data_IF_226275969345
#
_entry.id   IF_226275969345
#
_cell.length_a   1.000
_cell.length_b   1.000
_cell.length_c   1.000
_cell.angle_alpha   90.00
_cell.angle_beta   90.00
_cell.angle_gamma   90.00
#
_symmetry.space_group_name_H-M   'P 1'
#
loop_
_entity.id
_entity.type
_entity.pdbx_description
1 polymer ?
2 water ?
#
# COMPACT_ATOMS: atom_id res chain seq x y z
N UNK A 1 -4.09 15.53 3.23
CA UNK A 1 -3.83 14.45 4.23
C UNK A 1 -4.83 14.45 5.38
N UNK A 2 -5.45 15.58 5.64
CA UNK A 2 -6.18 15.71 6.84
C UNK A 2 -7.48 14.89 6.81
N UNK A 3 -8.19 14.78 5.67
CA UNK A 3 -9.43 13.98 5.63
C UNK A 3 -9.18 12.47 5.49
N UNK A 4 -10.14 11.62 5.83
CA UNK A 4 -9.91 10.16 5.83
C UNK A 4 -9.96 9.47 4.47
N UNK A 5 -10.56 10.12 3.48
CA UNK A 5 -10.87 9.41 2.23
C UNK A 5 -9.80 9.49 1.16
N UNK A 6 -9.43 8.33 0.62
CA UNK A 6 -8.57 8.25 -0.54
C UNK A 6 -9.49 7.94 -1.70
N UNK A 7 -9.34 8.68 -2.79
CA UNK A 7 -10.07 8.39 -4.01
C UNK A 7 -9.14 8.38 -5.21
N UNK A 8 -9.69 8.19 -6.41
CA UNK A 8 -8.86 8.14 -7.59
C UNK A 8 -9.45 9.03 -8.68
N UNK A 9 -8.70 9.17 -9.78
CA UNK A 9 -9.11 10.03 -10.91
C UNK A 9 -9.09 9.22 -12.20
N UNK A 10 -9.77 9.75 -13.22
CA UNK A 10 -10.09 8.94 -14.39
C UNK A 10 -8.90 8.68 -15.29
N UNK A 11 -8.02 9.66 -15.46
CA UNK A 11 -6.99 9.56 -16.51
C UNK A 11 -5.67 10.28 -16.31
N UNK A 12 -5.11 10.75 -17.42
CA UNK A 12 -3.76 11.29 -17.44
C UNK A 12 -3.69 12.73 -16.92
N UNK A 13 -4.80 13.44 -17.05
CA UNK A 13 -4.87 14.84 -16.65
C UNK A 13 -6.02 15.05 -15.70
N UNK A 14 -5.89 16.06 -14.85
CA UNK A 14 -6.93 16.33 -13.88
C UNK A 14 -8.10 17.04 -14.56
N UNK A 15 -9.33 16.56 -14.35
CA UNK A 15 -10.50 17.24 -14.90
C UNK A 15 -10.95 18.36 -13.97
N UNK A 16 -11.79 19.25 -14.48
CA UNK A 16 -12.40 20.30 -13.67
C UNK A 16 -13.21 19.68 -12.51
N UNK A 17 -13.90 18.57 -12.80
CA UNK A 17 -14.63 17.77 -11.80
C UNK A 17 -13.73 17.29 -10.67
N UNK A 18 -12.59 16.69 -11.05
CA UNK A 18 -11.57 16.24 -10.10
C UNK A 18 -11.10 17.36 -9.17
N UNK A 19 -10.81 18.53 -9.75
CA UNK A 19 -10.30 19.66 -8.97
C UNK A 19 -11.25 20.07 -7.84
N UNK A 20 -12.54 20.03 -8.13
CA UNK A 20 -13.55 20.34 -7.13
C UNK A 20 -13.60 19.29 -6.04
N UNK A 21 -13.58 18.01 -6.42
CA UNK A 21 -13.71 16.98 -5.39
C UNK A 21 -12.50 16.96 -4.47
N UNK A 22 -11.32 17.26 -5.02
CA UNK A 22 -10.10 17.31 -4.21
C UNK A 22 -10.15 18.37 -3.11
N UNK A 23 -11.00 19.36 -3.25
CA UNK A 23 -11.12 20.37 -2.19
C UNK A 23 -12.09 20.02 -1.08
N UNK A 24 -12.79 18.90 -1.22
CA UNK A 24 -13.69 18.51 -0.17
C UNK A 24 -12.87 18.10 1.05
N UNK A 25 -13.16 18.65 2.23
CA UNK A 25 -12.30 18.39 3.40
C UNK A 25 -12.18 16.91 3.80
N UNK A 26 -13.16 16.09 3.42
CA UNK A 26 -13.12 14.63 3.72
C UNK A 26 -12.03 13.89 2.92
N UNK A 27 -11.56 14.50 1.84
CA UNK A 27 -10.53 13.88 1.02
C UNK A 27 -9.18 14.04 1.70
N UNK A 28 -8.43 12.95 1.77
CA UNK A 28 -7.07 12.99 2.33
C UNK A 28 -6.00 12.49 1.36
N UNK A 29 -6.41 11.81 0.29
CA UNK A 29 -5.44 11.23 -0.62
C UNK A 29 -5.99 10.85 -1.97
N UNK A 30 -5.07 10.63 -2.90
CA UNK A 30 -5.38 10.16 -4.24
C UNK A 30 -4.52 8.92 -4.46
N UNK A 31 -5.14 7.82 -4.87
CA UNK A 31 -4.41 6.64 -5.31
C UNK A 31 -4.35 6.67 -6.82
N UNK A 32 -3.16 6.43 -7.36
CA UNK A 32 -2.93 6.38 -8.79
C UNK A 32 -2.85 4.94 -9.29
N UNK A 33 -3.28 4.73 -10.53
CA UNK A 33 -3.27 3.42 -11.18
C UNK A 33 -2.61 3.51 -12.56
N UNK A 34 -2.46 2.38 -13.24
CA UNK A 34 -1.84 2.35 -14.56
C UNK A 34 -2.50 3.31 -15.54
N UNK A 35 -3.83 3.40 -15.46
CA UNK A 35 -4.61 4.30 -16.30
C UNK A 35 -4.30 5.79 -16.11
N UNK A 36 -3.64 6.13 -15.00
CA UNK A 36 -3.18 7.48 -14.74
C UNK A 36 -1.74 7.72 -15.17
N UNK A 37 -1.08 6.71 -15.72
CA UNK A 37 0.32 6.84 -16.10
C UNK A 37 0.59 6.62 -17.59
N UNK A 38 1.07 7.67 -18.24
CA UNK A 38 1.55 7.58 -19.62
C UNK A 38 3.08 7.70 -19.68
N UNK A 39 3.63 8.75 -19.08
CA UNK A 39 5.05 9.01 -19.13
C UNK A 39 5.48 9.87 -17.95
N UNK A 40 6.79 10.01 -17.76
CA UNK A 40 7.34 10.71 -16.59
C UNK A 40 6.88 12.16 -16.47
N UNK A 41 6.94 12.91 -17.57
CA UNK A 41 6.54 14.30 -17.50
C UNK A 41 5.03 14.47 -17.27
N UNK A 42 4.23 13.59 -17.87
CA UNK A 42 2.77 13.62 -17.64
C UNK A 42 2.45 13.31 -16.17
N UNK A 43 3.15 12.35 -15.59
CA UNK A 43 2.94 12.03 -14.16
C UNK A 43 3.30 13.22 -13.25
N UNK A 44 4.45 13.85 -13.49
CA UNK A 44 4.84 15.04 -12.72
C UNK A 44 3.78 16.16 -12.80
N UNK A 45 3.26 16.37 -14.00
CA UNK A 45 2.24 17.41 -14.23
C UNK A 45 0.93 17.07 -13.53
N UNK A 46 0.55 15.80 -13.55
CA UNK A 46 -0.64 15.33 -12.84
C UNK A 46 -0.55 15.58 -11.34
N UNK A 47 0.59 15.21 -10.76
CA UNK A 47 0.76 15.33 -9.33
C UNK A 47 0.88 16.79 -8.91
N UNK A 48 1.51 17.60 -9.75
CA UNK A 48 1.57 19.04 -9.50
C UNK A 48 0.15 19.63 -9.45
N UNK A 49 -0.67 19.23 -10.42
CA UNK A 49 -2.05 19.69 -10.48
C UNK A 49 -2.87 19.20 -9.29
N UNK A 50 -2.67 17.96 -8.87
CA UNK A 50 -3.38 17.45 -7.69
C UNK A 50 -3.03 18.30 -6.46
N UNK A 51 -1.76 18.59 -6.29
CA UNK A 51 -1.32 19.39 -5.14
C UNK A 51 -1.82 20.84 -5.19
N UNK A 52 -1.81 21.43 -6.40
CA UNK A 52 -2.31 22.79 -6.61
C UNK A 52 -3.81 22.87 -6.30
N UNK A 53 -4.57 21.90 -6.80
CA UNK A 53 -6.03 21.90 -6.61
C UNK A 53 -6.42 21.69 -5.16
N UNK A 54 -5.70 20.78 -4.48
CA UNK A 54 -5.97 20.45 -3.09
C UNK A 54 -5.71 21.66 -2.19
N UNK A 55 -4.69 22.43 -2.54
CA UNK A 55 -4.20 23.59 -1.78
C UNK A 55 -3.47 23.18 -0.51
N UNK A 56 -4.18 22.51 0.38
CA UNK A 56 -3.60 21.95 1.59
C UNK A 56 -2.83 20.68 1.23
N UNK A 57 -1.92 20.24 2.10
CA UNK A 57 -1.23 18.98 1.87
C UNK A 57 -2.20 17.83 1.63
N UNK A 58 -1.86 17.00 0.65
CA UNK A 58 -2.67 15.84 0.30
C UNK A 58 -1.69 14.71 0.00
N UNK A 59 -2.13 13.49 0.24
CA UNK A 59 -1.28 12.33 0.02
C UNK A 59 -1.50 11.80 -1.39
N UNK A 60 -0.41 11.38 -2.04
CA UNK A 60 -0.52 10.70 -3.33
C UNK A 60 0.15 9.33 -3.18
N UNK A 61 -0.58 8.27 -3.49
CA UNK A 61 -0.09 6.92 -3.31
C UNK A 61 -0.29 6.09 -4.55
N UNK A 62 0.41 4.95 -4.57
CA UNK A 62 0.38 4.02 -5.67
C UNK A 62 0.81 2.62 -5.15
N UNK A 63 0.33 1.56 -5.79
CA UNK A 63 0.84 0.20 -5.54
C UNK A 63 2.08 -0.06 -6.38
N UNK A 64 3.25 0.06 -5.77
CA UNK A 64 4.52 -0.06 -6.48
C UNK A 64 5.41 -0.97 -5.61
N UNK A 65 5.25 -2.28 -5.80
CA UNK A 65 5.98 -3.30 -5.05
C UNK A 65 7.18 -3.84 -5.80
N UNK A 66 7.08 -3.83 -7.12
CA UNK A 66 7.97 -4.58 -8.02
C UNK A 66 7.29 -5.81 -8.59
N UNK A 67 7.87 -6.36 -9.65
CA UNK A 67 7.39 -7.59 -10.23
C UNK A 67 6.01 -7.42 -10.82
N UNK A 68 5.07 -8.22 -10.34
CA UNK A 68 3.72 -8.20 -10.89
C UNK A 68 2.93 -6.97 -10.50
N UNK A 69 3.39 -6.27 -9.46
CA UNK A 69 2.72 -5.02 -9.02
C UNK A 69 3.69 -3.84 -9.15
N UNK A 70 3.69 -3.25 -10.32
CA UNK A 70 4.43 -2.01 -10.55
C UNK A 70 3.61 -1.20 -11.55
N UNK A 71 2.87 -0.21 -11.05
CA UNK A 71 2.01 0.61 -11.91
C UNK A 71 2.80 1.47 -12.87
N UNK A 72 3.94 1.99 -12.43
CA UNK A 72 4.72 2.92 -13.25
C UNK A 72 5.96 2.18 -13.70
N UNK A 73 5.99 1.80 -14.97
CA UNK A 73 7.08 0.97 -15.51
C UNK A 73 7.89 1.71 -16.56
N UNK A 74 7.22 2.17 -17.62
CA UNK A 74 7.91 2.87 -18.70
C UNK A 74 8.56 4.13 -18.19
N UNK A 75 9.90 4.23 -18.30
CA UNK A 75 10.62 5.42 -17.85
C UNK A 75 11.06 5.36 -16.40
N UNK A 76 10.70 4.28 -15.73
CA UNK A 76 11.16 3.94 -14.39
C UNK A 76 12.08 2.73 -14.47
N UNK A 77 12.91 2.55 -13.46
CA UNK A 77 13.65 1.31 -13.29
C UNK A 77 12.69 0.17 -12.96
N UNK A 78 12.86 -0.96 -13.63
CA UNK A 78 12.06 -2.14 -13.29
C UNK A 78 12.55 -2.72 -11.95
N UNK A 79 11.60 -2.97 -11.06
CA UNK A 79 11.88 -3.52 -9.75
C UNK A 79 11.46 -4.99 -9.82
N UNK A 80 12.29 -5.91 -9.33
CA UNK A 80 11.97 -7.32 -9.42
C UNK A 80 10.82 -7.73 -8.49
N UNK A 81 10.25 -8.92 -8.68
CA UNK A 81 9.38 -9.49 -7.65
C UNK A 81 10.12 -9.61 -6.32
N UNK A 82 9.40 -9.32 -5.23
CA UNK A 82 9.99 -9.40 -3.88
C UNK A 82 10.64 -10.74 -3.61
N UNK A 83 10.09 -11.80 -4.18
CA UNK A 83 10.64 -13.14 -4.02
C UNK A 83 12.11 -13.26 -4.44
N UNK A 84 12.54 -12.49 -5.44
CA UNK A 84 13.90 -12.67 -5.99
C UNK A 84 15.03 -12.33 -5.03
N UNK A 85 14.84 -11.38 -4.12
CA UNK A 85 15.98 -10.92 -3.28
C UNK A 85 16.61 -12.09 -2.52
N UNK A 86 15.78 -12.92 -1.88
CA UNK A 86 16.27 -14.04 -1.06
C UNK A 86 16.86 -15.19 -1.88
N UNK A 87 16.65 -15.17 -3.18
CA UNK A 87 17.25 -16.17 -4.06
C UNK A 87 18.69 -15.83 -4.46
N UNK A 88 19.10 -14.57 -4.24
CA UNK A 88 20.45 -14.12 -4.52
C UNK A 88 21.40 -14.35 -3.34
N UNK A 89 22.71 -14.38 -3.60
CA UNK A 89 23.72 -14.60 -2.54
C UNK A 89 23.84 -13.40 -1.59
N UNK A 90 23.47 -12.23 -2.09
CA UNK A 90 23.48 -11.03 -1.28
C UNK A 90 22.08 -10.42 -1.25
N UNK A 91 21.09 -11.24 -0.89
CA UNK A 91 19.68 -10.81 -0.89
C UNK A 91 19.35 -9.62 -0.01
N UNK A 92 19.94 -9.53 1.17
CA UNK A 92 19.64 -8.42 2.09
C UNK A 92 20.18 -7.10 1.50
N UNK A 93 21.38 -7.14 0.94
CA UNK A 93 21.96 -5.98 0.28
C UNK A 93 21.05 -5.56 -0.88
N UNK A 94 20.63 -6.51 -1.69
CA UNK A 94 19.82 -6.21 -2.87
C UNK A 94 18.39 -5.78 -2.52
N UNK A 95 17.81 -6.32 -1.45
CA UNK A 95 16.45 -5.92 -1.02
C UNK A 95 16.42 -4.47 -0.57
N UNK A 96 17.46 -4.05 0.15
CA UNK A 96 17.58 -2.63 0.51
C UNK A 96 17.72 -1.75 -0.71
N UNK A 97 18.50 -2.18 -1.72
CA UNK A 97 18.60 -1.44 -2.96
C UNK A 97 17.27 -1.33 -3.68
N UNK A 98 16.50 -2.41 -3.69
CA UNK A 98 15.17 -2.41 -4.33
C UNK A 98 14.22 -1.43 -3.66
N UNK A 99 14.18 -1.44 -2.34
CA UNK A 99 13.29 -0.56 -1.56
C UNK A 99 13.68 0.89 -1.73
N UNK A 100 14.99 1.15 -1.67
CA UNK A 100 15.51 2.49 -1.86
C UNK A 100 15.22 3.01 -3.26
N UNK A 101 15.48 2.19 -4.26
CA UNK A 101 15.28 2.58 -5.64
C UNK A 101 13.82 2.85 -5.97
N UNK A 103 11.40 3.60 -3.94
CA UNK A 103 10.99 4.77 -3.20
C UNK A 103 11.51 6.07 -3.76
N UNK A 104 12.82 6.09 -4.06
CA UNK A 104 13.49 7.28 -4.58
C UNK A 104 12.88 7.71 -5.89
N UNK A 105 12.61 6.76 -6.79
CA UNK A 105 12.02 7.10 -8.08
C UNK A 105 10.59 7.64 -7.93
N UNK A 106 9.82 7.14 -6.97
CA UNK A 106 8.50 7.70 -6.69
C UNK A 106 8.60 9.13 -6.16
N UNK A 107 9.50 9.37 -5.23
CA UNK A 107 9.70 10.69 -4.64
C UNK A 107 10.13 11.67 -5.73
N UNK A 108 10.96 11.20 -6.65
CA UNK A 108 11.40 12.05 -7.78
C UNK A 108 10.25 12.45 -8.70
N UNK A 109 9.14 11.72 -8.65
CA UNK A 109 7.96 12.05 -9.45
C UNK A 109 6.77 12.56 -8.63
N UNK A 110 7.08 13.02 -7.42
CA UNK A 110 6.14 13.75 -6.57
C UNK A 110 5.03 12.85 -6.02
N UNK A 111 5.35 11.58 -5.76
CA UNK A 111 4.46 10.64 -5.11
C UNK A 111 4.91 10.48 -3.65
N UNK A 112 3.96 10.50 -2.70
CA UNK A 112 4.31 10.35 -1.28
C UNK A 112 4.69 8.94 -0.89
N UNK A 113 3.91 7.97 -1.34
CA UNK A 113 4.11 6.61 -0.84
C UNK A 113 3.67 5.53 -1.80
N UNK A 114 4.25 4.35 -1.59
CA UNK A 114 3.80 3.15 -2.23
C UNK A 114 3.22 2.29 -1.13
N UNK A 115 2.13 1.63 -1.43
CA UNK A 115 1.55 0.68 -0.48
C UNK A 115 2.38 -0.61 -0.50
N UNK A 116 3.45 -0.61 0.30
CA UNK A 116 4.44 -1.68 0.33
C UNK A 116 5.22 -1.58 1.63
N UNK A 117 5.71 -2.69 2.19
CA UNK A 117 5.89 -3.97 1.50
C UNK A 117 4.87 -5.03 1.89
N UNK A 118 4.81 -6.08 1.07
CA UNK A 118 4.07 -7.29 1.36
C UNK A 118 4.82 -8.08 2.45
N UNK A 119 4.11 -8.39 3.53
CA UNK A 119 4.66 -9.14 4.66
C UNK A 119 4.01 -10.52 4.76
N UNK A 120 3.22 -10.87 3.75
CA UNK A 120 2.60 -12.19 3.66
C UNK A 120 3.67 -13.28 3.49
N UNK A 122 4.78 -17.05 2.18
CA UNK A 122 4.54 -18.18 1.27
C UNK A 122 4.08 -17.74 -0.11
N UNK A 123 4.18 -18.66 -1.07
CA UNK A 123 3.90 -18.36 -2.48
C UNK A 123 2.65 -19.06 -3.02
N UNK A 124 1.98 -19.85 -2.20
CA UNK A 124 0.90 -20.73 -2.65
C UNK A 124 -0.40 -20.02 -3.00
N UNK A 125 -0.61 -18.83 -2.44
CA UNK A 125 -1.81 -18.05 -2.77
C UNK A 125 -1.54 -17.34 -4.09
N UNK A 126 -2.32 -17.69 -5.12
CA UNK A 126 -2.12 -17.15 -6.47
C UNK A 126 -2.02 -15.62 -6.52
N UNK A 127 -2.88 -14.96 -5.76
CA UNK A 127 -2.92 -13.49 -5.70
C UNK A 127 -1.64 -12.90 -5.14
N UNK A 128 -0.98 -13.64 -4.25
CA UNK A 128 0.29 -13.20 -3.68
C UNK A 128 1.46 -13.75 -4.49
N UNK A 129 1.67 -15.06 -4.43
CA UNK A 129 2.74 -15.66 -5.21
C UNK A 129 4.09 -15.01 -4.96
N UNK A 130 4.78 -14.62 -6.03
CA UNK A 130 6.12 -14.07 -5.92
C UNK A 130 6.17 -12.62 -5.42
N UNK A 131 5.02 -12.08 -5.01
CA UNK A 131 5.00 -10.83 -4.25
C UNK A 131 5.51 -10.98 -2.83
N UNK A 132 5.59 -12.22 -2.34
CA UNK A 132 6.07 -12.47 -1.00
C UNK A 132 7.60 -12.54 -1.01
N UNK A 133 8.22 -12.09 0.07
CA UNK A 133 9.68 -12.09 0.21
C UNK A 133 10.23 -13.48 0.50
N UNK A 134 9.39 -14.39 0.98
CA UNK A 134 9.86 -15.73 1.36
C UNK A 134 8.73 -16.64 1.82
N UNK A 135 9.08 -17.87 2.19
CA UNK A 135 8.13 -18.92 2.61
C UNK A 135 8.16 -19.22 4.09
N UNK A 136 9.05 -18.58 4.83
CA UNK A 136 9.14 -18.78 6.26
C UNK A 136 9.35 -17.46 6.94
N UNK A 137 9.16 -17.45 8.26
CA UNK A 137 9.20 -16.22 9.04
C UNK A 137 10.54 -15.49 8.93
N UNK A 138 11.64 -16.24 9.09
CA UNK A 138 12.96 -15.61 9.10
C UNK A 138 13.30 -14.97 7.75
N UNK A 139 13.03 -15.69 6.66
CA UNK A 139 13.30 -15.20 5.32
C UNK A 139 12.47 -13.95 5.02
N UNK A 140 11.21 -13.96 5.41
CA UNK A 140 10.37 -12.77 5.18
C UNK A 140 10.88 -11.61 6.00
N UNK A 141 11.14 -11.81 7.28
CA UNK A 141 11.61 -10.71 8.12
C UNK A 141 12.94 -10.12 7.64
N UNK A 142 13.89 -11.00 7.31
CA UNK A 142 15.23 -10.58 6.85
C UNK A 142 15.17 -9.64 5.65
N UNK A 143 14.41 -10.03 4.64
CA UNK A 143 14.39 -9.34 3.37
C UNK A 143 13.39 -8.18 3.33
N UNK A 144 12.26 -8.30 4.02
CA UNK A 144 11.33 -7.20 4.10
C UNK A 144 11.90 -6.09 4.98
N UNK A 145 12.64 -6.43 6.04
CA UNK A 145 13.29 -5.42 6.89
C UNK A 145 14.26 -4.59 6.06
N UNK A 146 15.00 -5.26 5.18
CA UNK A 146 15.98 -4.60 4.30
C UNK A 146 15.29 -3.65 3.33
N UNK A 147 14.21 -4.12 2.71
CA UNK A 147 13.42 -3.32 1.80
C UNK A 147 12.87 -2.09 2.52
N UNK A 148 12.34 -2.30 3.73
CA UNK A 148 11.86 -1.20 4.58
C UNK A 148 12.95 -0.17 4.90
N UNK A 149 14.15 -0.63 5.23
CA UNK A 149 15.26 0.28 5.47
C UNK A 149 15.54 1.18 4.28
N UNK A 150 15.44 0.61 3.08
CA UNK A 150 15.68 1.33 1.85
C UNK A 150 14.63 2.42 1.67
N UNK A 152 12.76 3.83 4.03
CA UNK A 152 12.94 4.81 5.11
C UNK A 152 14.13 5.76 4.82
N UNK A 153 15.18 5.21 4.22
CA UNK A 153 16.39 5.95 3.92
C UNK A 153 16.13 7.18 3.05
N UNK A 154 15.14 7.10 2.16
CA UNK A 154 14.79 8.24 1.30
C UNK A 154 13.60 9.05 1.79
N UNK A 155 13.06 8.71 2.95
CA UNK A 155 12.00 9.51 3.58
C UNK A 155 10.60 9.09 3.18
N UNK A 157 7.25 6.87 3.86
CA UNK A 157 6.50 6.15 4.88
C UNK A 157 6.21 4.71 4.41
N UNK A 158 6.21 3.79 5.35
CA UNK A 158 6.03 2.36 5.03
C UNK A 158 4.65 1.82 5.41
N UNK A 159 4.19 0.84 4.64
CA UNK A 159 2.87 0.23 4.83
C UNK A 159 2.94 -1.28 4.75
N UNK A 160 2.75 -1.95 5.88
CA UNK A 160 2.76 -3.41 5.89
C UNK A 160 1.42 -3.94 5.39
N UNK A 161 1.46 -5.02 4.61
CA UNK A 161 0.24 -5.66 4.14
C UNK A 161 0.46 -7.15 3.94
N UNK A 162 -0.60 -7.97 3.93
CA UNK A 162 -1.99 -7.61 4.21
C UNK A 162 -2.37 -8.24 5.54
N UNK A 163 -2.45 -7.40 6.56
CA UNK A 163 -2.63 -7.86 7.93
C UNK A 163 -3.97 -8.60 8.11
N UNK A 164 -3.98 -9.79 8.73
CA UNK A 164 -2.90 -10.40 9.53
C UNK A 164 -2.14 -11.49 8.77
N UNK A 165 -2.30 -11.55 7.45
CA UNK A 165 -1.54 -12.46 6.63
C UNK A 165 -2.37 -13.06 5.54
N UNK A 166 -1.96 -12.82 4.31
CA UNK A 166 -2.67 -13.27 3.11
C UNK A 166 -2.00 -14.48 2.45
N UNK A 167 -0.94 -15.00 3.09
CA UNK A 167 -0.10 -16.02 2.47
C UNK A 167 -0.76 -17.35 2.16
N UNK A 168 -1.79 -17.71 2.92
CA UNK A 168 -2.44 -19.02 2.79
C UNK A 168 -3.94 -18.94 2.44
N UNK A 169 -4.34 -17.86 1.80
CA UNK A 169 -5.73 -17.59 1.50
C UNK A 169 -6.23 -18.46 0.34
N UNK A 170 -7.47 -18.93 0.50
CA UNK A 170 -8.18 -19.69 -0.51
C UNK A 170 -9.39 -18.88 -0.95
N UNK A 171 -9.71 -18.91 -2.24
CA UNK A 171 -10.82 -18.12 -2.75
C UNK A 171 -11.73 -18.91 -3.68
N UNK A 172 -11.97 -20.17 -3.30
CA UNK A 172 -12.89 -21.03 -4.03
C UNK A 172 -14.33 -20.80 -3.56
N UNK A 173 -15.22 -21.76 -3.78
CA UNK A 173 -16.64 -21.58 -3.53
C UNK A 173 -17.09 -21.98 -2.11
N UNK A 174 -16.14 -22.34 -1.25
CA UNK A 174 -16.47 -22.76 0.12
C UNK A 174 -17.14 -21.66 0.95
N UNK A 175 -16.68 -20.43 0.76
CA UNK A 175 -17.22 -19.23 1.43
C UNK A 175 -17.36 -18.12 0.41
N UNK A 176 -18.10 -17.06 0.75
CA UNK A 176 -18.41 -15.97 -0.19
C UNK A 176 -17.33 -14.88 -0.22
N UNK A 177 -16.38 -14.98 0.70
CA UNK A 177 -15.23 -14.07 0.80
C UNK A 177 -13.97 -14.94 0.85
N UNK A 178 -12.85 -14.48 0.29
CA UNK A 178 -11.60 -15.24 0.42
C UNK A 178 -11.29 -15.51 1.88
N UNK A 179 -10.72 -16.66 2.18
CA UNK A 179 -10.70 -17.11 3.54
C UNK A 179 -9.46 -17.90 3.89
N UNK A 180 -9.24 -18.01 5.19
CA UNK A 180 -8.16 -18.80 5.74
C UNK A 180 -8.72 -19.52 6.95
N UNK A 181 -9.02 -20.81 6.78
CA UNK A 181 -9.68 -21.57 7.85
C UNK A 181 -8.74 -22.24 8.86
N UNK A 182 -7.45 -21.95 8.78
CA UNK A 182 -6.49 -22.49 9.76
C UNK A 182 -6.88 -22.17 11.19
N UNK A 183 -6.69 -23.15 12.09
CA UNK A 183 -7.00 -22.96 13.51
C UNK A 183 -6.06 -21.96 14.16
N UNK A 184 -4.84 -21.87 13.62
CA UNK A 184 -3.90 -20.86 14.05
C UNK A 184 -3.15 -20.26 12.86
N UNK A 185 -2.99 -18.94 12.88
CA UNK A 185 -2.14 -18.26 11.89
C UNK A 185 -0.96 -17.60 12.58
N UNK A 186 -0.50 -18.23 13.66
CA UNK A 186 0.58 -17.72 14.49
C UNK A 186 1.83 -17.33 13.72
N UNK A 187 2.29 -18.17 12.79
CA UNK A 187 3.53 -17.87 12.07
C UNK A 187 3.36 -16.61 11.23
N UNK A 188 2.26 -16.55 10.50
CA UNK A 188 1.94 -15.39 9.66
C UNK A 188 1.87 -14.12 10.46
N UNK A 190 3.20 -13.56 13.34
CA UNK A 190 4.51 -13.31 13.98
C UNK A 190 5.35 -12.35 13.18
N UNK A 191 5.19 -12.39 11.86
CA UNK A 191 5.90 -11.45 10.98
C UNK A 191 5.43 -10.02 11.24
N UNK A 192 4.11 -9.82 11.28
CA UNK A 192 3.54 -8.51 11.57
C UNK A 192 3.93 -8.06 12.97
N UNK A 193 3.84 -8.96 13.94
CA UNK A 193 4.21 -8.63 15.31
C UNK A 193 5.63 -8.09 15.39
N UNK A 194 6.56 -8.78 14.74
CA UNK A 194 7.98 -8.43 14.77
C UNK A 194 8.25 -7.09 14.14
N UNK A 195 7.59 -6.81 13.02
CA UNK A 195 7.78 -5.52 12.35
C UNK A 195 7.14 -4.35 13.10
N UNK A 196 5.96 -4.58 13.71
CA UNK A 196 5.34 -3.58 14.60
C UNK A 196 6.26 -3.30 15.79
N UNK A 197 6.75 -4.35 16.42
CA UNK A 197 7.62 -4.18 17.59
C UNK A 197 8.94 -3.47 17.27
N UNK A 198 9.48 -3.70 16.08
CA UNK A 198 10.69 -3.00 15.63
C UNK A 198 10.44 -1.53 15.32
N UNK A 199 9.18 -1.13 15.17
CA UNK A 199 8.81 0.27 14.97
C UNK A 199 9.07 0.79 13.57
N UNK A 200 9.04 -0.11 12.58
CA UNK A 200 9.39 0.22 11.21
C UNK A 200 8.20 0.35 10.27
N UNK A 201 6.98 0.22 10.80
CA UNK A 201 5.76 0.34 9.96
C UNK A 201 5.03 1.61 10.32
N UNK A 202 4.87 2.49 9.36
CA UNK A 202 4.08 3.73 9.56
C UNK A 202 2.59 3.53 9.39
N UNK A 203 2.23 2.53 8.60
CA UNK A 203 0.85 2.26 8.30
C UNK A 203 0.65 0.75 8.10
N UNK A 206 -5.03 -3.92 5.95
CA UNK A 206 -5.57 -5.21 6.30
C UNK A 206 -6.07 -6.01 5.09
N UNK A 207 -6.11 -7.32 5.25
CA UNK A 207 -6.60 -8.23 4.23
C UNK A 207 -8.13 -8.28 4.22
N UNK A 208 -8.72 -8.28 3.02
CA UNK A 208 -10.17 -8.53 2.89
C UNK A 208 -10.36 -10.06 2.82
N UNK A 209 -10.13 -10.67 3.98
CA UNK A 209 -10.06 -12.11 4.15
C UNK A 209 -10.73 -12.47 5.47
N UNK A 210 -11.54 -13.53 5.47
CA UNK A 210 -12.17 -14.02 6.68
C UNK A 210 -11.34 -15.15 7.26
N UNK A 211 -11.13 -15.10 8.57
CA UNK A 211 -10.38 -16.09 9.34
C UNK A 211 -11.39 -16.70 10.35
N UNK A 212 -12.19 -17.67 9.92
CA UNK A 212 -13.40 -18.07 10.68
C UNK A 212 -13.16 -18.61 12.08
N UNK A 213 -11.95 -19.05 12.38
CA UNK A 213 -11.60 -19.49 13.76
C UNK A 213 -11.61 -18.29 14.69
N UNK A 214 -11.31 -17.13 14.13
CA UNK A 214 -11.09 -15.89 14.87
C UNK A 214 -12.28 -14.94 14.89
N UNK A 215 -12.92 -14.74 13.73
CA UNK A 215 -13.93 -13.70 13.62
C UNK A 215 -14.68 -13.90 12.31
N UNK A 216 -15.95 -13.49 12.27
CA UNK A 216 -16.78 -13.62 11.06
C UNK A 216 -16.49 -12.61 9.97
N UNK A 217 -15.98 -11.43 10.35
CA UNK A 217 -15.80 -10.34 9.39
C UNK A 217 -14.46 -10.44 8.69
N UNK A 218 -14.38 -9.96 7.44
CA UNK A 218 -13.09 -9.83 6.79
C UNK A 218 -12.23 -8.93 7.66
N UNK A 219 -10.93 -9.19 7.74
CA UNK A 219 -10.07 -8.45 8.66
C UNK A 219 -10.17 -6.94 8.46
N UNK A 220 -10.34 -6.54 7.20
CA UNK A 220 -10.41 -5.16 6.82
C UNK A 220 -11.67 -4.45 7.31
N UNK A 221 -12.67 -5.18 7.78
CA UNK A 221 -13.85 -4.55 8.38
C UNK A 221 -14.20 -5.13 9.75
N UNK A 222 -13.18 -5.61 10.45
CA UNK A 222 -13.37 -6.40 11.65
C UNK A 222 -12.89 -5.63 12.87
N UNK A 223 -13.80 -5.36 13.80
CA UNK A 223 -13.40 -4.74 15.06
C UNK A 223 -12.42 -5.61 15.83
N UNK A 224 -12.56 -6.93 15.75
CA UNK A 224 -11.58 -7.81 16.39
C UNK A 224 -10.17 -7.62 15.84
N UNK A 225 -10.02 -7.73 14.53
CA UNK A 225 -8.69 -7.68 13.93
C UNK A 225 -8.04 -6.30 14.07
N UNK A 226 -8.81 -5.25 13.84
CA UNK A 226 -8.25 -3.89 13.74
C UNK A 226 -8.18 -3.17 15.07
N UNK A 227 -8.93 -3.60 16.08
CA UNK A 227 -8.83 -2.99 17.41
C UNK A 227 -8.24 -3.95 18.42
N UNK A 228 -8.91 -5.06 18.71
CA UNK A 228 -8.42 -5.98 19.72
C UNK A 228 -7.02 -6.51 19.42
N UNK A 229 -6.79 -6.94 18.19
CA UNK A 229 -5.52 -7.54 17.84
C UNK A 229 -4.51 -6.46 17.48
N UNK A 230 -4.80 -5.65 16.46
CA UNK A 230 -3.79 -4.75 15.92
C UNK A 230 -3.38 -3.69 16.93
N UNK A 231 -4.35 -3.14 17.67
CA UNK A 231 -4.07 -2.08 18.64
C UNK A 231 -3.74 -2.64 20.01
N UNK A 232 -4.64 -3.47 20.56
CA UNK A 232 -4.49 -3.90 21.96
C UNK A 232 -3.45 -4.99 22.13
N UNK A 233 -3.55 -6.06 21.36
CA UNK A 233 -2.61 -7.17 21.51
C UNK A 233 -1.23 -6.86 20.93
N UNK A 234 -1.19 -6.23 19.75
CA UNK A 234 0.08 -6.02 19.05
C UNK A 234 0.74 -4.66 19.28
N UNK A 235 -0.06 -3.70 19.72
CA UNK A 235 0.45 -2.39 20.12
C UNK A 235 0.80 -1.47 18.96
N UNK A 236 0.17 -1.69 17.81
CA UNK A 236 0.45 -0.85 16.65
C UNK A 236 -0.07 0.55 16.88
N UNK A 237 0.75 1.55 16.57
CA UNK A 237 0.44 2.97 16.81
C UNK A 237 0.26 3.78 15.54
N UNK A 238 0.44 3.16 14.37
CA UNK A 238 0.40 3.88 13.10
C UNK A 238 -0.99 4.01 12.51
N UNK A 239 -1.02 4.35 11.22
CA UNK A 239 -2.25 4.53 10.47
C UNK A 239 -2.77 3.20 9.96
N UNK A 240 -4.05 2.94 10.14
CA UNK A 240 -4.70 1.78 9.58
C UNK A 240 -5.54 2.22 8.39
N UNK A 241 -5.24 1.63 7.24
CA UNK A 241 -6.01 1.85 6.01
C UNK A 241 -7.13 0.83 5.95
N UNK A 242 -8.21 1.16 5.25
CA UNK A 242 -9.18 0.13 4.87
C UNK A 242 -8.73 -0.57 3.61
N UNK A 243 -9.49 -1.60 3.25
CA UNK A 243 -9.38 -2.21 1.93
C UNK A 243 -10.11 -1.29 0.95
N UNK A 244 -10.12 -1.65 -0.34
CA UNK A 244 -10.92 -0.90 -1.30
C UNK A 244 -12.40 -1.14 -1.08
N UNK A 245 -13.06 -0.14 -0.50
CA UNK A 245 -14.46 -0.28 -0.12
C UNK A 245 -15.40 -0.26 -1.31
N UNK A 246 -14.86 -0.10 -2.51
CA UNK A 246 -15.69 -0.17 -3.69
C UNK A 246 -16.04 -1.65 -3.99
N UNK A 248 -16.82 -5.60 -2.13
CA UNK A 248 -17.11 -6.44 -0.98
C UNK A 248 -17.84 -7.62 -1.57
N UNK A 249 -17.10 -8.68 -1.89
CA UNK A 249 -17.63 -9.77 -2.68
C UNK A 249 -18.82 -10.47 -2.07
N UNK A 250 -18.86 -10.57 -0.74
CA UNK A 250 -20.02 -11.21 -0.07
C UNK A 250 -21.31 -10.43 -0.38
N UNK A 251 -21.17 -9.12 -0.60
CA UNK A 251 -22.25 -8.22 -0.95
C UNK A 251 -23.36 -8.19 0.11
N UNK A 252 -22.96 -8.31 1.38
CA UNK A 252 -23.92 -8.30 2.51
C UNK A 252 -23.85 -7.03 3.36
N UNK A 254 -24.13 -3.70 2.62
CA UNK A 254 -24.80 -2.47 2.19
C UNK A 254 -24.03 -1.63 1.21
N UNK A 255 -24.45 -0.38 1.07
CA UNK A 255 -23.86 0.55 0.12
C UNK A 255 -22.59 1.17 0.65
N UNK A 256 -21.99 2.04 -0.15
CA UNK A 256 -20.68 2.61 0.17
C UNK A 256 -20.64 3.38 1.49
N UNK A 257 -21.71 4.08 1.82
CA UNK A 257 -21.79 4.80 3.08
C UNK A 257 -21.76 3.82 4.26
N UNK A 258 -22.52 2.74 4.17
CA UNK A 258 -22.56 1.76 5.26
C UNK A 258 -21.22 1.06 5.40
N UNK A 259 -20.59 0.74 4.26
CA UNK A 259 -19.27 0.09 4.27
C UNK A 259 -18.21 1.03 4.87
N UNK A 260 -18.26 2.30 4.47
CA UNK A 260 -17.37 3.31 5.01
C UNK A 260 -17.53 3.46 6.54
N UNK A 261 -18.77 3.50 7.00
CA UNK A 261 -19.05 3.61 8.45
C UNK A 261 -18.47 2.41 9.19
N UNK A 262 -18.71 1.22 8.69
CA UNK A 262 -18.19 0.02 9.33
C UNK A 262 -16.66 0.01 9.35
N UNK A 263 -15.99 0.44 8.27
CA UNK A 263 -14.52 0.44 8.28
C UNK A 263 -13.99 1.40 9.36
N UNK A 264 -14.62 2.56 9.48
CA UNK A 264 -14.22 3.53 10.50
C UNK A 264 -14.50 3.02 11.91
N UNK A 265 -15.70 2.46 12.12
CA UNK A 265 -16.04 1.91 13.44
C UNK A 265 -15.16 0.74 13.82
N UNK A 266 -14.81 -0.09 12.82
CA UNK A 266 -13.93 -1.25 13.02
C UNK A 266 -12.53 -0.89 13.47
N UNK A 267 -12.04 0.30 13.11
CA UNK A 267 -10.71 0.71 13.50
C UNK A 267 -9.84 1.29 12.41
N UNK A 268 -10.39 1.49 11.22
CA UNK A 268 -9.64 2.16 10.15
C UNK A 268 -9.53 3.67 10.41
N UNK A 269 -8.37 4.23 10.13
CA UNK A 269 -8.17 5.67 10.20
C UNK A 269 -8.54 6.32 8.87
N UNK A 271 -9.97 5.58 4.70
CA UNK A 271 -10.77 4.68 3.87
C UNK A 271 -10.44 4.91 2.41
N UNK A 272 -10.52 3.85 1.61
CA UNK A 272 -10.18 3.89 0.19
C UNK A 272 -11.41 3.53 -0.63
N UNK A 273 -11.75 4.38 -1.60
CA UNK A 273 -12.80 4.06 -2.59
C UNK A 273 -12.20 4.22 -3.99
N UNK A 274 -11.97 3.11 -4.67
CA UNK A 274 -11.34 3.13 -5.99
C UNK A 274 -12.35 2.82 -7.09
N UNK A 275 -12.11 3.37 -8.27
CA UNK A 275 -12.86 3.02 -9.49
C UNK A 275 -14.34 3.39 -9.53
N UNK A 276 -14.82 4.14 -8.54
CA UNK A 276 -16.24 4.42 -8.42
C UNK A 276 -16.44 5.84 -7.91
N UNK A 277 -16.31 6.81 -8.80
CA UNK A 277 -16.53 8.19 -8.46
C UNK A 277 -17.90 8.43 -7.81
N UNK A 278 -18.96 7.81 -8.31
CA UNK A 278 -20.29 8.05 -7.72
C UNK A 278 -20.38 7.55 -6.28
N UNK A 279 -19.65 6.48 -5.96
CA UNK A 279 -19.64 5.96 -4.58
C UNK A 279 -18.86 6.92 -3.69
N UNK A 280 -17.74 7.45 -4.20
CA UNK A 280 -16.93 8.39 -3.46
C UNK A 280 -17.76 9.62 -3.13
N UNK A 281 -18.51 10.10 -4.12
CA UNK A 281 -19.34 11.29 -3.93
C UNK A 281 -20.43 11.04 -2.90
N UNK A 282 -21.04 9.85 -2.94
CA UNK A 282 -22.06 9.49 -1.96
C UNK A 282 -21.48 9.54 -0.55
N UNK A 283 -20.27 9.01 -0.40
CA UNK A 283 -19.60 9.03 0.90
C UNK A 283 -19.30 10.49 1.30
N UNK A 284 -18.73 11.28 0.40
CA UNK A 284 -18.45 12.69 0.66
C UNK A 284 -19.70 13.45 1.09
N UNK A 285 -20.83 13.14 0.46
CA UNK A 285 -22.07 13.86 0.72
C UNK A 285 -22.74 13.45 2.03
N UNK A 286 -22.31 12.34 2.62
CA UNK A 286 -22.99 11.81 3.79
C UNK A 286 -22.15 11.64 5.05
N UNK A 287 -20.85 11.48 4.91
CA UNK A 287 -20.01 11.22 6.08
C UNK A 287 -19.82 12.51 6.89
N UNK A 288 -19.76 12.43 8.21
CA UNK A 288 -19.36 13.57 9.03
C UNK A 288 -18.03 14.11 8.56
N UNK A 289 -17.77 15.39 8.75
CA UNK A 289 -16.47 15.94 8.41
C UNK A 289 -15.46 15.58 9.49
N UNK A 291 -11.09 14.79 10.56
CA UNK A 291 -9.69 15.05 10.27
C UNK A 291 -8.84 13.90 10.80
N UNK A 292 -7.75 13.62 10.08
CA UNK A 292 -6.81 12.59 10.51
C UNK A 292 -5.42 13.24 10.59
N UNK A 293 -5.21 14.05 11.62
CA UNK A 293 -3.96 14.83 11.71
C UNK A 293 -2.71 13.96 11.78
N UNK A 294 -2.81 12.81 12.43
CA UNK A 294 -1.70 11.85 12.53
C UNK A 294 -1.24 11.31 11.16
N UNK A 295 -2.09 11.44 10.13
CA UNK A 295 -1.72 11.01 8.78
C UNK A 295 -0.69 11.90 8.11
N UNK A 296 -0.43 13.08 8.68
CA UNK A 296 0.65 13.93 8.17
C UNK A 296 1.99 13.21 8.25
N UNK A 297 2.09 12.20 9.13
CA UNK A 297 3.27 11.36 9.21
C UNK A 297 3.57 10.59 7.91
N UNK A 298 2.56 10.46 7.03
CA UNK A 298 2.71 9.73 5.79
C UNK A 298 3.21 10.56 4.62
N UNK A 299 3.24 11.89 4.77
CA UNK A 299 3.77 12.77 3.72
C UNK A 299 5.26 12.51 3.57
N UNK A 300 5.77 12.53 2.35
CA UNK A 300 7.20 12.25 2.14
C UNK A 300 8.08 13.29 2.82
N UNK A 301 9.26 12.85 3.27
CA UNK A 301 10.19 13.70 4.03
C UNK A 301 11.31 14.30 3.19
N UNK A 302 11.39 13.94 1.92
CA UNK A 302 12.44 14.45 1.03
C UNK A 302 11.84 14.90 -0.28
N UNK A 303 12.55 15.80 -0.95
CA UNK A 303 12.12 16.30 -2.24
C UNK A 303 13.35 16.46 -3.12
N UNK A 304 13.30 15.87 -4.31
CA UNK A 304 14.37 15.98 -5.31
C UNK A 304 13.83 15.62 -6.68
N UNK A 305 14.57 15.98 -7.73
CA UNK A 305 14.22 15.62 -9.10
C UNK A 305 14.85 14.30 -9.52
N UNK A 306 14.37 13.73 -10.62
CA UNK A 306 14.93 12.50 -11.16
C UNK A 306 16.37 12.73 -11.65
N UNK A 307 16.60 13.88 -12.28
CA UNK A 307 17.95 14.30 -12.67
C UNK A 307 18.92 14.32 -11.51
N UNK A 308 18.51 14.90 -10.39
CA UNK A 308 19.33 14.96 -9.19
C UNK A 308 19.61 13.56 -8.63
N UNK A 309 18.56 12.74 -8.58
CA UNK A 309 18.67 11.37 -8.10
C UNK A 309 19.69 10.55 -8.90
N UNK A 310 19.67 10.69 -10.21
CA UNK A 310 20.54 9.93 -11.08
C UNK A 310 22.05 10.24 -10.92
N UNK A 311 22.37 11.34 -10.26
CA UNK A 311 23.76 11.73 -10.02
C UNK A 311 24.35 10.93 -8.87
N UNK A 312 23.50 10.22 -8.13
CA UNK A 312 23.99 9.38 -7.03
C UNK A 312 24.54 8.09 -7.59
N UNK A 313 25.74 7.73 -7.13
CA UNK A 313 26.27 6.43 -7.47
C UNK A 313 25.33 5.36 -6.95
N UNK A 314 24.65 5.65 -5.85
CA UNK A 314 23.67 4.75 -5.26
C UNK A 314 22.58 4.41 -6.24
N UNK A 315 22.16 5.40 -7.03
CA UNK A 315 21.12 5.17 -8.04
C UNK A 315 21.68 4.38 -9.20
N UNK A 316 22.86 4.80 -9.65
CA UNK A 316 23.51 4.16 -10.79
C UNK A 316 23.66 2.67 -10.58
N UNK A 317 24.13 2.30 -9.39
CA UNK A 317 24.34 0.93 -9.02
C UNK A 317 23.04 0.16 -8.77
N UNK A 318 22.11 0.75 -8.01
CA UNK A 318 20.86 0.08 -7.69
C UNK A 318 20.07 -0.25 -8.97
N UNK A 319 20.00 0.70 -9.89
CA UNK A 319 19.20 0.51 -11.09
C UNK A 319 19.81 -0.62 -11.95
N UNK A 320 21.14 -0.61 -12.07
CA UNK A 320 21.84 -1.67 -12.80
C UNK A 320 21.69 -3.04 -12.13
N UNK A 321 21.80 -3.08 -10.80
CA UNK A 321 21.66 -4.32 -10.04
C UNK A 321 20.26 -4.91 -10.13
N UNK A 323 18.16 -4.64 -12.64
CA UNK A 323 18.03 -5.25 -13.97
C UNK A 323 18.73 -6.62 -14.00
N UNK A 324 19.91 -6.71 -13.40
CA UNK A 324 20.68 -7.97 -13.36
C UNK A 324 19.96 -9.04 -12.55
N UNK A 325 19.32 -8.62 -11.45
CA UNK A 325 18.57 -9.53 -10.61
C UNK A 325 17.34 -10.11 -11.37
N UNK A 326 16.65 -9.27 -12.12
CA UNK A 326 15.50 -9.71 -12.90
C UNK A 326 15.94 -10.73 -13.94
N UNK A 327 17.01 -10.41 -14.65
CA UNK A 327 17.56 -11.31 -15.67
C UNK A 327 18.03 -12.63 -15.08
N UNK A 328 18.52 -12.60 -13.84
CA UNK A 328 19.01 -13.79 -13.17
C UNK A 328 17.93 -14.85 -12.95
N UNK A 329 16.73 -14.43 -12.52
CA UNK A 329 15.70 -15.39 -12.12
C UNK A 329 14.42 -15.45 -12.95
N UNK A 330 14.35 -14.64 -14.00
CA UNK A 330 13.16 -14.63 -14.85
C UNK A 330 13.09 -15.90 -15.72
#
# INVERSE_FOLDING_TARGET
>A
SLGPLWLDVAGYELSAEDREILQHPTVGGVILFGRNYHDNQQLLALNKAIRQAAKRPILIGVDQEGGRVQRFREGFSRIPPAQYYARAENGVELAEQGGWLXAAELIAHDVDLSFAPVLDXGFACKAIGNRAFGEDVQTVLKHSSAFLRGXKAVGXATTGKHFPGHGAVIADSHLETPYDERETIAQDXAIFRAQIEAGVLDAXXPAHVVYPHYDAQPASGSSYWLKQVLREELGFKGIVFSDDLSXEGAAVXGGPVERSHQALVAGCDXILICNKREAAVEVLDNLPIXEVPQAEALLKKQQFSYSELKRLERWQQASANXQRLIEQFSEEGGSHHHHHH
#
